data_IF_687675059958
#
_entry.id   IF_687675059958
#
_cell.length_a   1.000
_cell.length_b   1.000
_cell.length_c   1.000
_cell.angle_alpha   90.00
_cell.angle_beta   90.00
_cell.angle_gamma   90.00
#
_symmetry.space_group_name_H-M   'P 1'
#
loop_
_entity.id
_entity.type
_entity.pdbx_description
1 polymer ?
#
# COMPACT_ATOMS: atom_id res chain seq x y z
N UNK A 1 23.96 14.41 -12.37
CA UNK A 1 23.10 13.17 -12.51
C UNK A 1 23.39 12.68 -11.02
N UNK A 2 23.28 12.54 -10.05
CA UNK A 2 23.61 12.89 -8.67
C UNK A 2 22.90 11.52 -8.02
N UNK A 3 22.88 10.12 -8.64
CA UNK A 3 22.63 8.73 -7.82
C UNK A 3 22.60 7.74 -8.50
N UNK A 4 24.03 8.15 -9.90
CA UNK A 4 24.91 7.07 -10.37
C UNK A 4 25.47 5.78 -9.69
N UNK A 5 25.82 6.30 -8.49
CA UNK A 5 26.44 5.41 -7.32
C UNK A 5 25.77 4.75 -6.41
N UNK A 6 24.47 5.15 -6.47
CA UNK A 6 23.34 4.87 -5.00
C UNK A 6 22.26 3.72 -5.65
N UNK A 7 23.21 3.10 -6.21
CA UNK A 7 22.17 1.86 -6.55
C UNK A 7 21.54 0.83 -4.87
N UNK A 8 22.22 0.61 -3.73
CA UNK A 8 21.70 0.18 -2.42
C UNK A 8 20.70 1.25 -1.88
N UNK A 9 20.53 2.35 -1.85
CA UNK A 9 19.99 3.40 -1.46
C UNK A 9 18.93 3.67 -2.11
N UNK A 10 18.71 3.27 -3.59
CA UNK A 10 17.39 3.46 -4.34
C UNK A 10 16.80 2.12 -4.05
N UNK A 11 17.15 1.15 -4.08
CA UNK A 11 16.94 -0.34 -3.73
C UNK A 11 15.93 -0.07 -2.42
N UNK A 12 17.08 0.14 -1.56
CA UNK A 12 16.32 0.45 0.19
C UNK A 12 14.89 1.39 -0.23
N UNK A 13 15.30 2.55 -0.47
CA UNK A 13 13.84 3.20 -0.78
C UNK A 13 12.71 2.76 -1.52
N UNK A 14 13.04 2.03 -2.55
CA UNK A 14 11.91 1.49 -3.07
C UNK A 14 11.33 0.60 -2.24
N UNK A 15 12.34 -0.48 -1.60
CA UNK A 15 11.52 -1.50 -0.65
C UNK A 15 10.79 -0.14 0.18
N UNK A 16 11.19 0.48 1.17
CA UNK A 16 10.80 1.31 1.97
C UNK A 16 8.64 1.96 1.14
N UNK A 17 8.84 2.32 0.19
CA UNK A 17 7.53 2.76 -0.18
C UNK A 17 6.40 1.86 -0.33
N UNK A 18 7.09 0.45 -0.81
CA UNK A 18 6.44 -0.63 -0.93
C UNK A 18 5.63 -1.05 0.44
N UNK A 19 6.56 -0.90 1.70
CA UNK A 19 6.39 -1.13 2.61
C UNK A 19 5.09 -0.59 3.41
N UNK A 20 5.22 0.74 2.83
CA UNK A 20 4.17 1.87 3.50
C UNK A 20 3.27 1.68 2.92
N UNK A 21 3.03 1.55 1.45
CA UNK A 21 1.83 0.57 1.19
C UNK A 21 1.19 -0.25 1.39
N UNK A 22 1.98 -1.01 2.01
CA UNK A 22 1.48 -2.80 2.61
C UNK A 22 0.51 -2.20 3.56
N UNK A 23 1.16 -1.34 4.96
CA UNK A 23 1.27 -0.74 5.85
C UNK A 23 -0.53 0.11 5.81
N UNK A 24 -0.46 0.97 4.76
CA UNK A 24 -1.57 1.25 4.37
C UNK A 24 -3.07 1.07 4.19
N UNK A 25 -2.41 -0.03 3.11
CA UNK A 25 -3.69 -1.25 2.45
C UNK A 25 -4.02 -1.51 3.99
N UNK A 26 -3.35 -2.30 4.75
CA UNK A 26 -3.36 -2.89 6.44
C UNK A 26 -4.71 -1.87 7.24
N UNK A 27 -4.20 -0.86 6.88
CA UNK A 27 -4.87 0.15 7.69
C UNK A 27 -6.22 0.91 7.37
N UNK A 28 -6.81 0.24 6.22
CA UNK A 28 -7.45 0.71 5.70
C UNK A 28 -8.41 -0.62 5.94
N UNK A 29 -7.68 -1.73 5.91
CA UNK A 29 -8.59 -3.15 6.58
C UNK A 29 -9.23 -3.15 7.44
N UNK A 30 -8.27 -2.23 8.07
CA UNK A 30 -8.54 -2.59 9.85
C UNK A 30 -9.70 -1.02 10.26
N UNK A 31 -9.55 -0.02 9.63
CA UNK A 31 -10.60 0.89 9.47
C UNK A 31 -12.01 0.54 8.82
N UNK A 32 -12.06 -0.63 7.98
CA UNK A 32 -13.04 -1.11 7.09
C UNK A 32 -13.61 -1.70 8.20
N UNK A 33 -13.45 -2.81 8.99
CA UNK A 33 -13.83 -3.26 10.32
C UNK A 33 -14.31 -2.75 11.24
N UNK A 34 -13.65 -1.74 12.04
CA UNK A 34 -14.14 -0.34 12.66
C UNK A 34 -15.84 0.01 12.03
N UNK A 35 -15.76 0.42 10.85
CA UNK A 35 -17.43 0.70 10.04
C UNK A 35 -18.02 -0.34 10.03
N UNK A 36 -17.76 -1.64 9.67
CA UNK A 36 -18.87 -2.73 9.84
C UNK A 36 -19.19 -3.07 11.36
N UNK A 37 -18.39 -3.36 11.96
CA UNK A 37 -18.80 -3.40 13.53
C UNK A 37 -20.07 -2.22 14.17
N UNK A 38 -19.09 -0.74 13.74
CA UNK A 38 -20.12 0.16 14.24
C UNK A 38 -21.41 0.12 13.81
N UNK A 39 -21.74 -0.25 12.62
CA UNK A 39 -23.23 -0.10 11.23
C UNK A 39 -23.73 -1.52 12.18
N UNK A 40 -23.26 -2.35 12.64
CA UNK A 40 -24.05 -4.10 13.20
C UNK A 40 -24.62 -3.20 14.26
N UNK A 41 -23.64 -2.44 15.13
CA UNK A 41 -23.95 -2.25 16.57
C UNK A 41 -25.28 -1.40 16.52
N UNK A 42 -25.29 -0.73 15.17
CA UNK A 42 -26.18 0.76 15.41
C UNK A 42 -27.52 -0.33 15.15
N UNK A 43 -27.76 -1.19 13.99
CA UNK A 43 -28.63 -2.09 13.32
C UNK A 43 -29.45 -2.82 14.70
N UNK A 44 -28.38 -3.46 15.81
CA UNK A 44 -28.60 -4.42 16.49
C UNK A 44 -29.79 -3.12 17.91
N UNK A 45 -29.20 -2.06 17.92
CA UNK A 45 -29.74 -1.13 18.84
C UNK A 45 -31.47 -0.90 18.40
N UNK A 46 -31.39 -0.59 17.02
CA UNK A 46 -32.27 -0.13 16.50
C UNK A 46 -33.42 -1.18 16.42
N UNK A 47 -33.05 -2.46 16.28
CA UNK A 47 -33.70 -3.97 16.20
C UNK A 47 -34.39 -3.91 18.10
N UNK A 48 -33.75 -3.88 18.93
CA UNK A 48 -33.81 -3.95 19.89
C UNK A 48 -35.04 -3.42 20.88
N UNK A 49 -34.92 -2.00 20.38
CA UNK A 49 -36.03 -1.16 20.48
C UNK A 49 -37.56 -0.67 19.71
N UNK A 50 -37.05 -1.55 18.24
CA UNK A 50 -38.14 -1.34 17.74
C UNK A 50 -39.27 -2.90 18.24
N UNK A 51 -38.22 -4.04 18.40
CA UNK A 51 -38.87 -4.90 19.28
C UNK A 51 -39.83 -4.99 21.05
N UNK A 52 -39.59 -4.17 21.56
CA UNK A 52 -39.83 -3.64 22.71
C UNK A 52 -40.66 -2.82 22.63
N UNK A 53 -41.12 -2.10 21.67
CA UNK A 53 -43.08 -1.99 21.44
C UNK A 53 -43.80 -2.51 21.82
N UNK A 54 -45.02 -3.04 22.83
CA UNK A 54 -46.08 -3.13 22.85
C UNK A 54 -46.48 -3.13 21.16
N UNK A 55 -47.64 -4.55 20.69
CA UNK A 55 -48.41 -4.49 19.46
C UNK A 55 -49.56 -2.95 19.19
N UNK A 56 -50.36 -2.63 20.77
CA UNK A 56 -50.74 -1.79 21.01
C UNK A 56 -50.06 -0.04 21.00
N UNK A 57 -49.11 -0.27 21.28
CA UNK A 57 -48.00 0.82 21.17
C UNK A 57 -47.30 1.26 19.86
N UNK A 58 -47.18 0.33 18.99
CA UNK A 58 -46.64 0.48 17.74
C UNK A 58 -47.67 0.64 16.98
N UNK A 59 -49.00 0.31 17.07
CA UNK A 59 -50.38 0.98 16.30
C UNK A 59 -50.88 2.64 17.33
N UNK A 60 -49.74 2.96 18.27
CA UNK A 60 -50.18 3.67 19.10
C UNK A 60 -50.04 5.59 18.05
N UNK A 61 -51.06 6.48 17.93
CA UNK A 61 -51.71 7.71 16.92
C UNK A 61 -50.67 8.70 17.77
N UNK A 62 -49.95 8.42 18.85
CA UNK A 62 -49.07 9.54 19.56
C UNK A 62 -47.92 10.03 18.83
N UNK A 63 -48.20 11.71 19.00
CA UNK A 63 -46.61 12.23 18.14
C UNK A 63 -45.56 11.94 18.68
N UNK A 64 -45.46 11.39 20.20
CA UNK A 64 -44.24 11.04 20.33
C UNK A 64 -43.70 10.07 20.80
N UNK A 65 -44.71 9.09 20.16
CA UNK A 65 -43.98 7.24 20.37
C UNK A 65 -43.60 7.18 18.42
N UNK A 66 -44.76 8.36 17.13
CA UNK A 66 -44.01 8.59 16.04
C UNK A 66 -42.66 8.99 16.22
N UNK A 67 -43.25 10.15 16.64
CA UNK A 67 -41.67 10.92 16.62
C UNK A 67 -39.76 9.86 17.11
N UNK A 68 -40.01 8.61 18.00
CA UNK A 68 -39.68 8.07 18.38
C UNK A 68 -39.57 6.75 17.06
N UNK A 69 -40.35 6.44 16.23
CA UNK A 69 -39.80 5.41 15.17
C UNK A 69 -39.48 6.17 14.57
N UNK A 70 -39.50 7.24 14.34
CA UNK A 70 -38.51 8.00 12.70
C UNK A 70 -37.13 8.32 13.26
N UNK A 71 -37.15 8.49 14.13
CA UNK A 71 -35.80 8.23 15.00
C UNK A 71 -34.59 7.25 15.04
N UNK A 72 -35.57 6.35 15.20
CA UNK A 72 -35.27 4.81 15.20
C UNK A 72 -34.92 4.36 13.80
N UNK A 73 -35.65 4.79 13.11
CA UNK A 73 -35.52 4.59 10.96
C UNK A 73 -34.33 5.17 10.86
N UNK A 74 -33.99 6.49 10.90
CA UNK A 74 -33.09 7.23 10.76
C UNK A 74 -31.31 6.92 10.84
N UNK A 75 -31.69 5.96 12.27
CA UNK A 75 -30.51 5.41 12.90
C UNK A 75 -30.05 4.25 11.96
N UNK A 76 -31.18 3.23 11.35
CA UNK A 76 -31.02 2.11 10.79
C UNK A 76 -30.64 2.56 9.41
N UNK A 77 -31.40 3.36 8.63
CA UNK A 77 -30.25 4.44 7.31
C UNK A 77 -29.07 4.47 7.63
N UNK A 78 -28.61 5.73 8.85
CA UNK A 78 -27.20 5.77 8.81
C UNK A 78 -26.09 4.61 9.18
N UNK A 79 -26.62 3.45 9.49
CA UNK A 79 -26.21 1.91 10.20
C UNK A 79 -25.94 1.93 8.52
N UNK A 80 -26.82 1.85 7.40
CA UNK A 80 -26.35 1.09 6.39
C UNK A 80 -25.28 2.43 5.76
N UNK A 81 -25.65 3.73 5.44
CA UNK A 81 -24.62 4.18 5.65
C UNK A 81 -22.78 3.87 6.04
N UNK A 82 -23.03 3.58 7.01
CA UNK A 82 -21.71 3.11 7.45
C UNK A 82 -21.27 1.82 6.77
N UNK A 83 -22.24 1.12 6.64
CA UNK A 83 -21.68 -0.35 5.74
C UNK A 83 -21.34 0.03 4.16
N UNK A 84 -21.82 0.79 3.65
CA UNK A 84 -21.81 1.44 2.49
C UNK A 84 -19.79 1.94 2.70
N UNK A 85 -19.84 2.89 3.28
CA UNK A 85 -18.40 3.59 3.65
C UNK A 85 -17.41 2.42 3.74
N UNK A 86 -17.57 1.39 4.76
CA UNK A 86 -16.83 0.47 4.85
C UNK A 86 -16.75 -0.81 3.72
N UNK A 87 -17.59 -0.90 2.61
CA UNK A 87 -17.82 -1.73 1.27
C UNK A 87 -16.91 -0.80 0.37
N UNK A 88 -17.17 0.18 0.46
CA UNK A 88 -16.62 0.90 -0.61
C UNK A 88 -15.03 1.27 -0.35
N UNK A 89 -14.05 1.34 0.93
CA UNK A 89 -12.65 1.65 1.58
C UNK A 89 -12.25 -0.15 1.01
N UNK A 90 -13.04 -0.96 1.05
CA UNK A 90 -12.67 -2.48 0.93
C UNK A 90 -12.64 -2.46 -0.87
N UNK A 91 -13.26 -1.97 -1.48
CA UNK A 91 -13.73 -2.67 -3.11
C UNK A 91 -13.05 -1.54 -4.12
N UNK A 92 -12.58 -0.29 -3.71
CA UNK A 92 -12.70 1.49 -3.83
C UNK A 92 -10.81 1.27 -3.82
N UNK A 93 -10.83 1.15 -2.40
CA UNK A 93 -8.67 1.34 -1.84
C UNK A 93 -8.53 0.36 -2.00
N UNK A 94 -8.40 -0.48 -0.98
CA UNK A 94 -8.12 -1.84 -0.95
C UNK A 94 -7.93 -2.69 -1.81
N UNK A 95 -8.43 -3.04 -2.72
CA UNK A 95 -8.54 -4.02 -3.95
C UNK A 95 -7.35 -2.92 -5.23
N UNK A 96 -7.72 -1.87 -5.49
CA UNK A 96 -7.26 -1.10 -6.45
C UNK A 96 -5.76 -0.93 -5.80
N UNK A 97 -5.38 -0.50 -4.40
CA UNK A 97 -4.54 -0.31 -4.30
C UNK A 97 -3.18 -1.51 -4.12
N UNK A 98 -4.27 -2.67 -3.92
CA UNK A 98 -3.46 -4.09 -3.94
C UNK A 98 -2.98 -4.63 -5.04
N UNK A 99 -3.89 -4.32 -5.87
CA UNK A 99 -3.31 -4.71 -8.04
C UNK A 99 -2.02 -3.86 -7.59
N UNK A 100 -2.60 -2.32 -7.79
CA UNK A 100 -1.38 -1.36 -8.10
C UNK A 100 -0.19 -1.62 -7.51
N UNK A 101 -0.03 -2.48 -6.21
CA UNK A 101 0.96 -2.95 -5.37
C UNK A 101 1.65 -4.12 -6.15
N UNK A 102 1.03 -4.56 -6.37
CA UNK A 102 1.71 -5.97 -7.24
C UNK A 102 2.61 -5.71 -8.45
N UNK A 103 1.89 -4.68 -9.14
CA UNK A 103 2.41 -4.11 -10.24
C UNK A 103 3.57 -3.52 -9.94
N UNK A 104 3.49 -2.97 -8.90
CA UNK A 104 4.55 -2.46 -8.60
C UNK A 104 5.94 -2.86 -7.98
N UNK A 105 4.98 -4.17 -7.57
CA UNK A 105 6.50 -4.80 -7.11
C UNK A 105 7.52 -5.87 -8.17
N UNK A 106 6.64 -5.83 -9.10
CA UNK A 106 7.09 -6.43 -10.29
C UNK A 106 8.10 -5.65 -11.18
N UNK A 107 7.50 -4.03 -11.87
CA UNK A 107 8.66 -3.22 -12.12
C UNK A 107 9.84 -3.14 -11.60
N UNK A 108 9.42 -3.09 -10.16
CA UNK A 108 10.98 -3.22 -8.65
C UNK A 108 11.78 -3.98 -9.40
N UNK A 109 11.11 -5.18 -9.05
CA UNK A 109 12.09 -6.54 -9.67
C UNK A 109 12.77 -6.44 -10.94
N UNK A 110 11.83 -5.56 -12.27
CA UNK A 110 12.52 -5.98 -13.11
C UNK A 110 13.71 -4.63 -13.67
N UNK A 111 13.48 -3.43 -12.85
CA UNK A 111 14.34 -2.58 -12.65
C UNK A 111 15.99 -2.34 -11.78
N UNK A 112 15.34 -3.20 -10.86
CA UNK A 112 16.68 -3.58 -10.13
C UNK A 112 17.93 -4.93 -11.01
N UNK A 113 16.74 -6.07 -11.77
CA UNK A 113 18.03 -6.76 -12.56
C UNK A 113 18.06 -6.26 -13.51
N UNK A 114 17.59 -5.24 -14.57
CA UNK A 114 18.29 -4.74 -15.61
C UNK A 114 19.43 -3.61 -14.83
N UNK A 115 19.73 -3.35 -13.31
CA UNK A 115 20.60 -2.45 -13.25
C UNK A 115 21.52 -3.28 -12.46
N UNK A 116 21.64 -4.55 -12.10
CA UNK A 116 22.20 -5.23 -11.62
C UNK A 116 23.55 -5.63 -12.73
N UNK A 117 22.82 -6.31 -13.88
CA UNK A 117 22.94 -6.71 -15.36
C UNK A 117 24.02 -5.11 -15.95
N UNK A 118 23.75 -4.22 -15.86
CA UNK A 118 24.63 -2.94 -16.49
C UNK A 118 26.20 -3.00 -15.22
N UNK A 119 25.61 -2.86 -13.78
CA UNK A 119 27.05 -3.16 -13.21
C UNK A 119 27.51 -3.91 -13.28
N UNK A 120 27.02 -5.34 -13.67
CA UNK A 120 28.18 -6.37 -13.85
C UNK A 120 29.03 -6.32 -15.22
N UNK A 121 28.61 -5.83 -15.93
CA UNK A 121 28.92 -5.30 -17.44
C UNK A 121 29.78 -3.93 -17.14
N UNK A 122 29.79 -3.23 -16.02
CA UNK A 122 30.84 -2.07 -15.93
C UNK A 122 32.18 -2.83 -15.11
N UNK A 123 31.43 -3.75 -13.75
CA UNK A 123 32.53 -4.48 -13.62
C UNK A 123 33.70 -5.15 -14.20
N UNK A 124 32.59 -5.92 -15.21
CA UNK A 124 34.02 -6.46 -16.01
C UNK A 124 35.20 -5.46 -16.87
N UNK A 125 34.16 -4.19 -17.50
CA UNK A 125 35.39 -3.66 -18.23
C UNK A 125 36.22 -2.67 -17.22
N UNK A 126 35.40 -2.54 -16.00
CA UNK A 126 36.69 -1.83 -15.37
C UNK A 126 37.87 -2.83 -14.60
N UNK A 127 37.61 -3.89 -14.56
CA UNK A 127 38.70 -4.88 -14.24
C UNK A 127 39.61 -5.39 -15.65
N UNK A 128 39.06 -5.04 -16.78
CA UNK A 128 39.76 -5.57 -18.27
C UNK A 128 40.51 -4.24 -18.38
N UNK A 129 39.76 -2.91 -17.60
CA UNK A 129 40.76 -1.98 -18.12
C UNK A 129 41.93 -1.34 -16.92
N UNK A 130 41.85 -2.28 -15.73
CA UNK A 130 43.04 -2.60 -14.87
C UNK A 130 43.50 -3.61 -15.49
N UNK A 131 43.42 -4.06 -15.48
CA UNK A 131 44.52 -5.26 -16.31
C UNK A 131 45.45 -4.55 -17.52
N UNK A 132 44.86 -4.18 -18.30
CA UNK A 132 45.29 -3.42 -19.66
C UNK A 132 45.97 -2.43 -19.22
N UNK A 133 45.65 -1.93 -18.46
CA UNK A 133 46.69 -0.49 -17.57
C UNK A 133 48.01 -1.32 -16.95
N UNK A 134 47.85 -2.29 -15.98
CA UNK A 134 48.71 -2.79 -15.42
C UNK A 134 50.22 -3.47 -16.31
N UNK A 135 49.15 -4.02 -17.35
CA UNK A 135 50.64 -4.47 -18.51
C UNK A 135 51.23 -3.57 -19.49
N UNK A 136 50.31 -2.20 -19.85
CA UNK A 136 51.00 -1.35 -20.73
C UNK A 136 52.02 -0.41 -19.49
N UNK A 137 52.01 -0.13 -17.97
CA UNK A 137 52.85 0.56 -17.07
C UNK A 137 53.75 -0.44 -17.28
N UNK A 138 54.25 -2.02 -16.98
CA UNK A 138 54.95 -2.95 -17.11
C UNK A 138 55.40 -2.92 -18.37
N UNK A 139 55.43 -2.82 -19.60
CA UNK A 139 55.73 -2.57 -20.84
C UNK A 139 56.44 -1.77 -20.99
N UNK A 140 55.83 0.02 -20.38
CA UNK A 140 56.46 0.92 -20.57
C UNK A 140 57.85 1.22 -19.64
N UNK A 141 57.40 0.60 -18.64
CA UNK A 141 58.95 0.49 -17.66
C UNK A 141 60.09 -0.22 -18.61
N UNK A 142 59.68 -1.28 -18.97
CA UNK A 142 60.81 -2.79 -19.64
C UNK A 142 61.20 -1.31 -20.97
N UNK A 143 60.49 -0.60 -21.73
CA UNK A 143 60.71 0.17 -22.55
C UNK A 143 61.92 1.02 -22.32
N UNK A 144 61.50 1.99 -20.72
CA UNK A 144 62.46 2.90 -20.86
C UNK A 144 63.80 2.40 -20.21
N UNK A 145 64.26 1.27 -20.01
CA UNK A 145 65.41 -0.11 -19.51
C UNK A 145 66.14 0.07 -20.83
N UNK A 146 65.61 -0.02 -21.46
CA UNK A 146 65.96 -0.48 -23.28
C UNK A 146 66.83 0.83 -23.83
N UNK A 147 66.25 2.22 -23.33
CA UNK A 147 66.71 3.08 -23.93
C UNK A 147 68.04 3.77 -23.55
N UNK A 148 68.29 3.47 -22.04
CA UNK A 148 69.34 3.88 -20.85
C UNK A 148 70.79 2.70 -21.55
#
# INVERSE_FOLDING_TARGET
SDLWDQYDVIDKHTQSGLDLAERYIKFVKERSEIEQTYAKLLRNLTKKYLKRGNKDEQDCKYSHYASFQDILAELNDYAGQRELIAENMIESICNNLSKYLQELKQERKNHLSDARKAQQSLDISLKHLESTKKRFAKEWAEAEKTVQ
#
